data_IF_420979080960
#
_entry.id   IF_420979080960
#
_cell.length_a   1.000
_cell.length_b   1.000
_cell.length_c   1.000
_cell.angle_alpha   90.00
_cell.angle_beta   90.00
_cell.angle_gamma   90.00
#
_symmetry.space_group_name_H-M   'P 1'
#
loop_
_entity.id
_entity.type
_entity.pdbx_description
1 polymer ?
#
# COMPACT_ATOMS: atom_id res chain seq x y z
N UNK A 1 4.16 -1.27 1.48
CA UNK A 1 2.75 -1.30 0.84
C UNK A 1 2.88 -2.00 -0.43
N UNK A 2 4.26 -3.19 -0.63
CA UNK A 2 3.98 -3.93 -1.69
C UNK A 2 3.17 -5.34 -1.70
N UNK A 3 2.70 -5.62 -0.52
CA UNK A 3 1.95 -6.76 -0.22
C UNK A 3 0.51 -6.51 -0.27
N UNK A 4 0.34 -5.69 0.15
CA UNK A 4 -1.03 -5.07 -0.50
C UNK A 4 -1.36 -4.96 -2.10
N UNK A 5 -0.67 -4.47 -2.48
CA UNK A 5 -0.35 -4.88 -4.17
C UNK A 5 -0.44 -5.93 -4.50
N UNK A 6 0.48 -6.79 -4.25
CA UNK A 6 0.66 -7.83 -4.88
C UNK A 6 -0.84 -9.16 -4.46
N UNK A 7 -1.11 -8.99 -3.35
CA UNK A 7 -2.41 -9.93 -2.61
C UNK A 7 -3.97 -8.89 -3.87
N UNK A 8 -3.67 -7.51 -3.76
CA UNK A 8 -4.74 -7.62 -4.80
C UNK A 8 -4.22 -8.06 -6.65
N UNK A 9 -3.14 -7.92 -6.59
CA UNK A 9 -3.32 -8.57 -8.34
C UNK A 9 -3.26 -10.16 -8.18
N UNK A 10 -3.40 -10.73 -7.22
CA UNK A 10 -3.49 -12.18 -7.00
C UNK A 10 -4.92 -12.52 -7.10
N UNK A 11 -5.79 -11.20 -6.44
CA UNK A 11 -7.06 -11.27 -6.61
C UNK A 11 -8.24 -11.18 -7.75
N UNK A 12 -7.14 -9.87 -8.59
CA UNK A 12 -7.97 -9.49 -9.64
C UNK A 12 -6.94 -9.69 -10.84
N UNK A 13 -6.16 -10.67 -10.92
CA UNK A 13 -5.90 -11.32 -11.86
C UNK A 13 -6.40 -12.24 -12.87
N UNK A 14 -7.13 -11.66 -13.31
CA UNK A 14 -7.99 -12.48 -14.45
C UNK A 14 -7.49 -13.33 -15.21
N UNK A 15 -8.41 -14.49 -15.02
CA UNK A 15 -7.99 -15.87 -15.82
C UNK A 15 -8.04 -15.44 -16.95
N UNK A 16 -7.03 -14.80 -17.64
CA UNK A 16 -6.17 -14.47 -18.79
C UNK A 16 -5.68 -15.63 -19.31
N UNK A 17 -5.93 -16.56 -20.33
CA UNK A 17 -5.40 -17.67 -21.14
C UNK A 17 -3.67 -17.48 -21.58
N UNK A 18 -3.28 -16.48 -20.85
CA UNK A 18 -1.74 -16.37 -21.74
C UNK A 18 -0.93 -16.67 -20.91
N UNK A 19 -0.09 -17.85 -21.41
CA UNK A 19 1.12 -18.49 -20.40
C UNK A 19 1.85 -17.62 -20.00
N UNK A 20 2.07 -18.62 -18.67
CA UNK A 20 2.75 -17.81 -17.47
C UNK A 20 4.43 -17.80 -17.87
N UNK A 21 4.78 -18.27 -18.53
CA UNK A 21 5.99 -18.31 -18.99
C UNK A 21 6.39 -16.95 -19.45
N UNK A 22 5.80 -16.00 -19.83
CA UNK A 22 6.04 -14.44 -20.49
C UNK A 22 6.21 -13.59 -19.54
N UNK A 23 5.45 -13.99 -18.05
CA UNK A 23 5.71 -12.80 -17.00
C UNK A 23 7.14 -12.84 -16.01
N UNK A 24 8.56 -13.71 -16.69
CA UNK A 24 9.84 -13.74 -15.67
C UNK A 24 10.77 -12.77 -16.62
N UNK A 25 10.65 -12.44 -17.91
CA UNK A 25 11.55 -11.53 -18.46
C UNK A 25 11.33 -10.23 -18.99
N UNK A 26 10.44 -9.29 -18.59
CA UNK A 26 9.95 -8.15 -18.89
C UNK A 26 9.88 -7.42 -17.67
N UNK A 27 10.63 -6.05 -17.75
CA UNK A 27 11.19 -4.99 -16.99
C UNK A 27 9.64 -4.61 -16.95
N UNK A 28 8.58 -5.28 -16.20
CA UNK A 28 7.30 -4.65 -16.33
C UNK A 28 6.81 -3.41 -16.32
N UNK A 29 6.74 -2.35 -17.20
CA UNK A 29 5.63 -1.17 -16.82
C UNK A 29 4.48 -1.68 -15.93
N UNK A 30 4.49 -1.64 -14.36
CA UNK A 30 3.67 -1.84 -13.49
C UNK A 30 2.11 -1.97 -14.00
N UNK A 31 1.19 -1.95 -15.03
CA UNK A 31 0.33 -2.49 -15.69
C UNK A 31 -0.48 -2.42 -14.68
N UNK A 32 -0.61 -2.04 -13.48
CA UNK A 32 -1.52 -1.71 -12.40
C UNK A 32 -2.81 -1.42 -12.61
N UNK A 33 -4.06 -2.07 -12.75
CA UNK A 33 -5.34 -1.81 -13.37
C UNK A 33 -5.56 -0.65 -11.97
N UNK A 34 -6.33 0.32 -12.28
CA UNK A 34 -7.44 0.73 -11.05
C UNK A 34 -7.86 0.55 -10.12
N UNK A 35 -8.70 -1.04 -10.28
CA UNK A 35 -9.24 -1.75 -10.10
C UNK A 35 -8.15 -2.32 -8.50
N UNK A 36 -6.97 -2.91 -9.35
CA UNK A 36 -6.35 -3.62 -8.54
C UNK A 36 -5.70 -2.36 -7.17
N UNK A 37 -5.49 -1.27 -7.64
CA UNK A 37 -5.16 -0.09 -6.95
C UNK A 37 -6.07 0.23 -5.85
N UNK A 38 -7.24 0.45 -6.26
CA UNK A 38 -8.20 0.41 -5.19
C UNK A 38 -8.33 -0.57 -4.37
N UNK A 39 -8.25 -1.57 -4.74
CA UNK A 39 -8.90 -3.36 -3.73
C UNK A 39 -7.78 -2.80 -2.79
N UNK A 40 -6.17 -2.54 -3.29
CA UNK A 40 -4.64 -2.31 -2.89
C UNK A 40 -5.33 -1.09 -1.45
N UNK A 41 -5.88 -0.61 -1.61
CA UNK A 41 -6.36 1.35 -0.89
C UNK A 41 -6.90 0.40 0.14
N UNK A 42 -7.87 -0.23 -0.27
CA UNK A 42 -9.25 -0.67 0.68
C UNK A 42 -8.22 -1.57 1.78
N UNK A 43 -7.71 -2.49 1.67
CA UNK A 43 -7.24 -3.21 2.36
C UNK A 43 -5.82 -2.48 2.91
N UNK A 44 -5.32 -1.29 2.52
CA UNK A 44 -4.37 -0.26 3.38
C UNK A 44 -4.87 0.07 4.60
N UNK A 45 -6.25 0.62 4.49
CA UNK A 45 -7.18 1.43 4.97
C UNK A 45 -8.20 0.57 5.83
N UNK A 46 -8.52 -0.48 5.64
CA UNK A 46 -8.97 -1.48 6.78
C UNK A 46 -9.05 -2.58 6.50
N UNK A 47 -7.67 -3.13 6.36
CA UNK A 47 -7.51 -4.52 6.32
C UNK A 47 -6.78 -5.20 7.70
N UNK A 48 -6.16 -6.30 7.57
CA UNK A 48 -5.13 -6.44 8.75
C UNK A 48 -4.17 -5.70 9.23
N UNK A 49 -3.65 -5.13 8.12
CA UNK A 49 -2.17 -4.17 7.99
C UNK A 49 -2.34 -3.18 8.65
N UNK A 50 -3.04 -2.71 8.96
CA UNK A 50 -3.65 -1.28 9.82
C UNK A 50 -3.74 -1.54 11.11
N UNK A 51 -3.97 -2.75 11.67
CA UNK A 51 -4.37 -3.61 13.03
C UNK A 51 -3.15 -3.92 13.54
N UNK A 52 -1.62 -4.27 12.79
CA UNK A 52 -0.41 -4.47 12.96
C UNK A 52 -0.45 -3.01 13.41
N UNK A 53 -0.34 -2.26 12.22
CA UNK A 53 0.64 -0.77 12.87
C UNK A 53 -0.15 -0.49 14.86
N UNK A 54 -1.40 -0.55 14.59
CA UNK A 54 -1.99 -0.30 16.16
C UNK A 54 -0.95 -1.49 17.10
N UNK A 55 -1.24 -2.42 16.51
CA UNK A 55 -0.31 -3.28 17.81
C UNK A 55 1.52 -2.63 17.91
N UNK A 56 1.98 -1.91 17.09
CA UNK A 56 3.39 -1.70 16.94
C UNK A 56 3.87 0.10 17.46
N UNK A 57 2.51 0.58 17.11
CA UNK A 57 2.57 2.43 17.21
C UNK A 57 1.68 3.03 18.53
N UNK A 58 0.76 1.85 18.53
CA UNK A 58 -0.17 2.33 19.80
C UNK A 58 -1.27 2.92 18.92
N UNK A 59 -1.12 3.35 16.88
CA UNK A 59 -2.52 4.08 16.83
C UNK A 59 -2.72 3.14 15.43
N UNK A 60 -3.56 3.26 14.70
CA UNK A 60 -4.26 2.51 13.46
C UNK A 60 -3.95 3.71 12.41
N UNK A 61 -2.31 4.04 12.46
CA UNK A 61 -1.57 4.81 11.34
C UNK A 61 -0.61 3.83 11.19
N UNK A 62 -0.19 3.75 9.86
CA UNK A 62 1.56 3.57 9.75
C UNK A 62 2.70 4.69 9.71
N UNK A 63 3.67 3.88 10.45
CA UNK A 63 4.31 4.85 10.70
C UNK A 63 5.19 5.78 9.69
N UNK A 64 4.82 6.06 8.54
CA UNK A 64 4.91 6.98 7.58
C UNK A 64 4.72 8.26 7.94
N UNK A 65 5.18 9.44 7.67
CA UNK A 65 4.81 10.82 7.55
C UNK A 65 4.59 11.10 6.53
N UNK A 66 3.94 12.40 6.33
CA UNK A 66 3.58 13.09 5.20
C UNK A 66 4.62 13.16 3.82
N UNK A 67 5.93 13.41 4.80
CA UNK A 67 7.27 13.24 3.43
C UNK A 67 7.41 12.35 2.84
N UNK A 68 7.76 11.57 3.27
CA UNK A 68 8.11 9.83 3.52
C UNK A 68 7.03 9.38 2.17
N UNK A 69 5.49 9.69 2.59
CA UNK A 69 4.36 9.22 1.50
C UNK A 69 5.09 9.63 -0.29
N UNK A 70 5.19 11.25 -0.16
CA UNK A 70 5.23 11.85 -1.29
C UNK A 70 6.65 10.80 -2.05
N UNK A 71 7.62 10.49 -1.41
CA UNK A 71 8.92 9.90 -2.16
C UNK A 71 8.29 8.82 -2.56
N UNK A 72 7.55 8.00 -1.94
CA UNK A 72 7.01 7.08 -2.59
C UNK A 72 6.30 6.50 -4.19
N UNK A 73 6.54 6.11 -5.30
CA UNK A 73 6.11 5.56 -6.39
C UNK A 73 4.17 5.46 -5.80
N UNK A 74 3.88 6.32 -6.90
CA UNK A 74 1.89 6.44 -6.79
C UNK A 74 1.60 5.02 -6.24
N UNK A 75 1.72 4.15 -6.98
CA UNK A 75 0.96 2.54 -6.89
C UNK A 75 1.57 2.17 -5.53
N UNK A 76 2.32 2.76 -5.18
CA UNK A 76 2.75 2.47 -3.31
C UNK A 76 2.64 3.32 -2.03
N UNK A 77 1.91 4.47 -2.32
CA UNK A 77 1.39 5.85 -1.28
C UNK A 77 0.09 4.88 -1.09
N UNK A 78 -0.06 5.12 0.55
CA UNK A 78 -1.06 4.30 1.09
C UNK A 78 -1.95 5.57 0.75
N UNK A 79 -3.47 5.47 1.54
CA UNK A 79 -4.47 6.63 1.67
C UNK A 79 -3.93 7.72 2.50
N UNK A 80 -4.47 8.93 2.94
CA UNK A 80 -3.98 9.63 3.74
C UNK A 80 -4.70 9.24 5.06
N UNK A 81 -5.67 9.07 5.02
CA UNK A 81 -6.32 8.48 6.36
C UNK A 81 -5.49 7.49 6.83
N UNK A 82 -4.47 6.91 6.28
CA UNK A 82 -3.38 5.90 7.21
C UNK A 82 -2.19 5.95 7.88
N UNK A 83 -2.00 7.34 7.50
CA UNK A 83 -0.64 7.89 7.75
C UNK A 83 -0.42 9.24 8.64
N UNK A 84 0.02 9.64 9.56
CA UNK A 84 0.03 10.33 10.44
C UNK A 84 0.61 11.75 9.74
N UNK A 85 -0.36 12.67 10.21
CA UNK A 85 0.20 14.53 9.43
C UNK A 85 1.81 14.63 9.85
N UNK A 86 2.25 15.92 9.18
CA UNK A 86 3.50 16.34 9.33
C UNK A 86 3.41 17.23 11.06
N UNK A 87 2.21 17.61 11.41
CA UNK A 87 2.62 18.34 12.60
C UNK A 87 2.43 17.22 13.73
N UNK A 88 1.20 16.09 14.01
CA UNK A 88 1.45 15.56 14.51
C UNK A 88 2.24 14.56 14.97
N UNK A 89 2.98 14.11 13.50
CA UNK A 89 4.58 13.19 13.59
C UNK A 89 5.39 13.90 14.23
N UNK A 90 5.52 15.05 14.74
CA UNK A 90 6.98 15.75 14.94
C UNK A 90 6.04 16.13 16.36
N UNK A 91 4.63 16.61 16.89
CA UNK A 91 4.11 16.65 18.74
C UNK A 91 4.87 15.83 19.14
N UNK A 92 4.18 14.09 18.40
CA UNK A 92 4.05 12.98 19.28
C UNK A 92 5.86 12.24 19.46
N UNK A 93 6.73 12.62 18.87
CA UNK A 93 8.16 11.98 19.00
C UNK A 93 8.64 12.42 20.67
N UNK A 94 8.04 13.51 20.69
CA UNK A 94 8.61 13.92 22.46
C UNK A 94 7.64 14.02 23.42
N UNK A 95 6.65 13.21 23.47
CA UNK A 95 5.74 12.79 24.36
C UNK A 95 5.43 11.22 25.00
#
# INVERSE_FOLDING_TARGET
>A
MSVTLEQARLLFKRVSGVNPLHLLGATEQLNISADELNAANLMREFGIRIKIAKKNVGRFKYSFNALQRKMLPDIYRPPVSTIQDMVTSVTARDS
#
